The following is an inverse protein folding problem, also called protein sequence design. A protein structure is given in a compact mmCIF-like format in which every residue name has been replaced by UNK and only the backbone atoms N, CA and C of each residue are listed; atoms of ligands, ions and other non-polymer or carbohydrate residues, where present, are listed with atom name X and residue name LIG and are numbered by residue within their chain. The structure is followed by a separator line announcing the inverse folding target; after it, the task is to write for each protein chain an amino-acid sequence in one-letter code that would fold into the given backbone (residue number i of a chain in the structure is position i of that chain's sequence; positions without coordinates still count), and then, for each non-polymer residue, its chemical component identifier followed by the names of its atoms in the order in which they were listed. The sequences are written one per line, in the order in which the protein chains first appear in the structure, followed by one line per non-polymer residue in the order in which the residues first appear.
data_IF_593475259771
#
_entry.id   IF_593475259771
#
_cell.length_a   1.000
_cell.length_b   1.000
_cell.length_c   1.000
_cell.angle_alpha   90.00
_cell.angle_beta   90.00
_cell.angle_gamma   90.00
#
_symmetry.space_group_name_H-M   'P 1'
#
loop_
_entity.id
_entity.type
_entity.pdbx_description
1 polymer ?
#
# COMPACT_ATOMS: atom_id res chain seq x y z
N UNK A 1 4.35 -0.89 -8.91
CA UNK A 1 2.76 -1.20 -9.12
C UNK A 1 2.48 -2.30 -8.68
N UNK A 2 1.29 -2.70 -7.81
CA UNK A 2 1.10 -4.06 -7.66
C UNK A 2 -0.37 -4.34 -7.17
N UNK A 3 -1.20 -5.07 -8.13
CA UNK A 3 -2.67 -5.29 -7.79
C UNK A 3 -2.92 -6.15 -7.01
N UNK A 4 -3.68 -6.39 -5.92
CA UNK A 4 -4.23 -7.20 -4.98
C UNK A 4 -5.62 -6.91 -4.63
N UNK A 5 -6.52 -8.45 -4.87
CA UNK A 5 -7.93 -8.21 -4.02
C UNK A 5 -8.82 -7.13 -5.34
N UNK A 6 -8.63 -7.12 -6.41
CA UNK A 6 -8.80 -6.09 -6.43
C UNK A 6 -8.48 -4.40 -6.65
N UNK A 7 -7.58 -4.35 -6.04
CA UNK A 7 -7.17 -2.92 -5.45
C UNK A 7 -5.64 -2.49 -6.35
N UNK A 8 -5.66 -1.45 -6.98
CA UNK A 8 -4.25 -1.03 -7.37
C UNK A 8 -3.62 -0.45 -6.31
N UNK A 9 -2.14 -1.05 -5.78
CA UNK A 9 -1.46 -0.28 -4.75
C UNK A 9 -0.30 0.15 -5.79
N UNK A 10 -0.07 1.34 -5.35
CA UNK A 10 1.45 1.72 -5.71
C UNK A 10 2.47 1.36 -4.55
N UNK A 11 3.63 1.05 -4.42
CA UNK A 11 4.55 0.73 -3.91
C UNK A 11 5.74 0.90 -4.67
N UNK A 12 6.30 2.33 -3.54
CA UNK A 12 7.30 2.74 -4.12
C UNK A 12 8.81 2.52 -2.59
N UNK A 13 10.15 2.09 -3.23
CA UNK A 13 10.51 1.75 -2.31
C UNK A 13 12.27 2.99 -2.59
N UNK A 14 12.82 3.40 -1.33
CA UNK A 14 13.62 4.68 -1.65
C UNK A 14 14.87 3.92 -0.71
N UNK A 15 15.48 5.39 -0.45
CA UNK A 15 16.57 5.00 0.85
C UNK A 15 16.14 5.62 2.53
N UNK A 16 15.07 6.33 2.78
CA UNK A 16 13.78 6.51 3.62
C UNK A 16 12.99 5.88 3.74
N UNK A 17 12.68 4.65 2.78
CA UNK A 17 12.12 3.76 3.37
C UNK A 17 10.87 2.99 2.43
N UNK A 18 10.10 2.48 2.72
CA UNK A 18 8.58 1.84 1.68
C UNK A 18 7.77 3.04 1.66
N UNK A 19 6.99 3.69 0.48
CA UNK A 19 5.81 4.49 0.32
C UNK A 19 5.04 3.92 -0.23
N UNK A 20 3.25 3.69 0.63
CA UNK A 20 2.06 2.84 -0.30
C UNK A 20 1.40 3.80 -0.45
N UNK A 21 0.59 3.71 -1.25
CA UNK A 21 -0.48 4.33 -2.15
C UNK A 21 -1.51 3.48 -2.92
N UNK A 22 -3.15 3.82 -2.11
CA UNK A 22 -4.12 3.20 -3.26
C UNK A 22 -4.30 4.39 -3.72
N UNK A 23 -4.38 3.44 -4.94
CA UNK A 23 -4.80 4.19 -6.51
C UNK A 23 -5.95 4.08 -6.75
N UNK A 24 -6.78 2.62 -6.72
CA UNK A 24 -7.90 2.70 -6.89
C UNK A 24 -8.19 0.98 -5.74
N UNK A 25 -9.72 1.40 -6.10
CA UNK A 25 -10.38 0.06 -4.77
C UNK A 25 -10.32 0.90 -3.45
N UNK A 26 -11.57 -0.32 -2.68
CA UNK A 26 -11.80 -0.11 -1.34
C UNK A 26 -10.62 0.40 -0.06
N UNK A 27 -10.70 1.05 0.95
CA UNK A 27 -9.80 1.17 1.87
C UNK A 27 -9.34 -0.44 2.62
N UNK A 28 -7.76 -0.46 2.43
CA UNK A 28 -6.94 -1.78 3.33
C UNK A 28 -6.03 -1.63 4.21
N UNK A 29 -6.10 -1.90 5.00
CA UNK A 29 -5.02 -2.42 6.34
C UNK A 29 -4.04 -3.48 5.97
N UNK A 30 -2.65 -2.87 5.63
CA UNK A 30 -1.47 -3.95 5.21
C UNK A 30 -0.78 -3.82 5.94
N UNK A 31 0.15 -5.16 6.50
CA UNK A 31 1.44 -4.98 7.24
C UNK A 31 2.60 -4.93 6.35
N UNK A 32 3.72 -4.00 6.87
CA UNK A 32 4.83 -3.68 6.69
C UNK A 32 5.56 -3.72 7.40
N UNK A 33 6.67 -4.47 7.78
CA UNK A 33 7.52 -5.10 8.68
C UNK A 33 6.86 -5.35 10.13
N UNK A 34 5.66 -6.02 10.23
CA UNK A 34 5.05 -6.09 11.57
C UNK A 34 4.16 -4.85 12.01
N UNK A 35 4.50 -3.57 11.08
CA UNK A 35 3.39 -2.55 11.20
C UNK A 35 2.14 -2.35 10.68
N UNK A 36 0.79 -2.36 11.23
CA UNK A 36 -0.40 -2.27 10.47
C UNK A 36 -0.28 -0.94 9.81
N UNK A 37 -0.65 -0.45 8.59
CA UNK A 37 -0.21 0.17 7.59
C UNK A 37 -1.91 0.97 6.62
N UNK A 38 -2.67 1.94 7.65
CA UNK A 38 -4.22 2.09 6.90
C UNK A 38 -4.01 2.39 5.25
N UNK A 39 -4.26 2.48 4.57
CA UNK A 39 -4.66 2.65 3.23
C UNK A 39 -5.90 3.42 2.57
N UNK A 40 -6.16 4.59 3.18
CA UNK A 40 -7.18 5.39 2.58
C UNK A 40 -6.89 5.94 1.19
N UNK A 41 -8.01 6.59 0.29
CA UNK A 41 -7.69 7.54 -0.86
C UNK A 41 -8.23 8.54 -0.14
#
# INVERSE_FOLDING_TARGET
RQVFRDRLIEVDVDQDGSHFKLIDGEPITIDVAGKAVELTK
#
